data_IF_446331450772
#
_entry.id   IF_446331450772
#
_cell.length_a   1.000
_cell.length_b   1.000
_cell.length_c   1.000
_cell.angle_alpha   90.00
_cell.angle_beta   90.00
_cell.angle_gamma   90.00
#
_symmetry.space_group_name_H-M   'P 1'
#
loop_
_entity.id
_entity.type
_entity.pdbx_description
1 polymer ?
#
# COMPACT_ATOMS: atom_id res chain seq x y z
N UNK A 1 13.77 24.77 -11.18
CA UNK A 1 14.33 25.79 -10.77
C UNK A 1 13.46 26.64 -10.59
N UNK A 2 13.12 27.40 -9.50
CA UNK A 2 12.60 28.53 -9.21
C UNK A 2 13.34 29.49 -8.62
N UNK A 3 13.64 30.41 -9.95
CA UNK A 3 14.76 31.70 -9.81
C UNK A 3 14.15 32.71 -10.31
N UNK A 4 14.61 33.96 -9.56
CA UNK A 4 13.52 34.83 -10.61
C UNK A 4 14.76 35.66 -11.67
N UNK A 5 13.87 36.28 -12.87
CA UNK A 5 14.99 36.80 -14.31
C UNK A 5 14.75 38.33 -13.93
N UNK A 6 14.84 38.82 -13.09
CA UNK A 6 14.54 40.19 -12.62
C UNK A 6 16.74 40.13 -12.44
N UNK A 7 16.90 39.63 -11.85
CA UNK A 7 19.10 39.49 -12.04
C UNK A 7 19.27 39.19 -13.35
N UNK A 8 18.98 39.15 -14.61
CA UNK A 8 19.34 38.27 -15.85
C UNK A 8 18.47 38.76 -17.09
N UNK A 9 18.01 40.36 -16.84
CA UNK A 9 17.37 40.81 -17.57
C UNK A 9 18.62 41.07 -18.62
N UNK A 10 20.01 41.13 -18.67
CA UNK A 10 21.39 41.01 -20.04
C UNK A 10 21.50 39.52 -20.54
N UNK A 11 20.58 38.44 -20.42
CA UNK A 11 20.65 37.67 -20.87
C UNK A 11 19.47 37.27 -21.68
N UNK A 12 19.87 36.53 -22.88
CA UNK A 12 18.78 35.94 -24.00
C UNK A 12 18.23 34.69 -22.95
N UNK A 13 16.58 34.83 -23.39
CA UNK A 13 16.22 33.32 -22.87
C UNK A 13 16.96 31.72 -23.54
N UNK A 14 17.22 31.79 -24.77
CA UNK A 14 18.17 30.58 -24.88
C UNK A 14 19.92 30.35 -24.41
N UNK A 15 20.10 31.96 -23.35
CA UNK A 15 21.55 31.47 -22.09
C UNK A 15 20.95 30.96 -20.76
N UNK A 16 19.74 31.45 -20.57
CA UNK A 16 18.98 30.74 -19.02
C UNK A 16 18.60 29.47 -19.49
N UNK A 17 18.10 29.19 -20.57
CA UNK A 17 17.65 27.90 -20.10
C UNK A 17 18.74 26.51 -20.82
N UNK A 18 20.14 27.36 -21.59
CA UNK A 18 21.04 26.19 -22.10
C UNK A 18 20.49 25.01 -23.05
N UNK A 19 19.56 24.67 -23.06
CA UNK A 19 19.17 23.88 -24.37
C UNK A 19 17.56 23.80 -24.91
N UNK A 20 17.02 23.47 -25.84
CA UNK A 20 15.57 23.70 -26.40
C UNK A 20 15.15 22.19 -25.47
N UNK A 21 13.71 22.90 -25.39
CA UNK A 21 13.02 22.18 -24.43
C UNK A 21 11.74 22.52 -24.20
N UNK A 22 10.53 21.92 -23.39
CA UNK A 22 9.58 22.59 -22.50
C UNK A 22 10.14 22.84 -21.14
N UNK A 23 9.77 24.21 -20.67
CA UNK A 23 9.85 25.17 -19.69
C UNK A 23 8.61 25.48 -19.15
N UNK A 24 8.40 25.50 -17.53
CA UNK A 24 6.92 26.24 -17.20
C UNK A 24 7.79 27.33 -16.92
N UNK A 25 7.00 28.93 -16.83
CA UNK A 25 7.46 29.88 -16.00
C UNK A 25 6.23 30.07 -15.65
N UNK A 26 6.43 30.79 -14.23
CA UNK A 26 5.58 31.24 -12.84
C UNK A 26 5.51 32.62 -13.67
N UNK A 27 4.31 34.08 -13.69
CA UNK A 27 4.49 35.27 -13.47
C UNK A 27 3.61 35.48 -11.87
N UNK A 28 4.23 36.62 -11.58
CA UNK A 28 4.21 37.17 -10.40
C UNK A 28 3.83 38.68 -10.96
N UNK A 29 2.74 38.73 -10.24
CA UNK A 29 2.29 40.38 -10.37
C UNK A 29 1.88 41.01 -9.13
N UNK A 30 2.51 42.53 -9.03
CA UNK A 30 1.99 43.09 -7.09
C UNK A 30 1.60 44.65 -7.78
N UNK A 31 0.90 45.10 -6.59
CA UNK A 31 0.66 46.63 -6.36
C UNK A 31 2.15 47.52 -6.58
N UNK A 32 1.02 48.44 -7.16
CA UNK A 32 2.54 49.83 -7.47
C UNK A 32 3.86 49.98 -6.57
N UNK A 33 2.97 49.85 -5.49
CA UNK A 33 3.74 50.20 -4.19
C UNK A 33 4.72 49.07 -3.18
N UNK A 34 4.33 47.55 -3.85
CA UNK A 34 4.42 46.34 -2.69
C UNK A 34 5.73 46.05 -3.37
N UNK A 35 6.70 45.45 -2.47
CA UNK A 35 7.84 44.38 -3.04
C UNK A 35 7.95 43.36 -3.34
N UNK A 36 8.26 42.73 -4.32
CA UNK A 36 8.61 41.66 -4.82
C UNK A 36 9.15 40.80 -3.93
N UNK A 37 8.61 39.53 -3.04
CA UNK A 37 9.10 38.75 -1.97
C UNK A 37 10.45 38.11 -2.79
N UNK A 38 11.13 37.83 -2.65
CA UNK A 38 12.12 37.05 -3.07
C UNK A 38 12.24 35.66 -2.92
N UNK A 39 11.62 35.34 -3.68
CA UNK A 39 11.85 33.53 -3.50
C UNK A 39 13.00 32.86 -3.41
N UNK A 40 13.80 32.43 -2.89
CA UNK A 40 14.80 32.21 -2.48
C UNK A 40 14.47 30.70 -1.61
N UNK A 41 12.95 30.17 -1.89
CA UNK A 41 12.42 28.59 -0.75
C UNK A 41 12.51 27.84 -1.60
N UNK A 42 12.90 27.05 -0.78
CA UNK A 42 12.47 25.47 -1.38
C UNK A 42 11.32 25.24 -0.68
N UNK A 43 10.20 24.19 -1.56
CA UNK A 43 9.02 23.90 -1.20
C UNK A 43 9.52 22.26 -0.38
N UNK A 44 9.18 21.87 0.71
CA UNK A 44 9.69 21.00 1.19
C UNK A 44 7.96 20.37 1.65
N UNK A 45 7.38 18.93 1.28
CA UNK A 45 6.41 18.89 2.00
C UNK A 45 6.69 18.06 3.67
N UNK A 46 6.27 18.62 4.58
CA UNK A 46 6.17 18.02 5.97
C UNK A 46 5.35 16.95 6.64
N UNK A 47 5.42 15.99 6.67
CA UNK A 47 4.35 15.23 7.53
C UNK A 47 4.71 14.95 8.93
N UNK A 48 4.00 15.34 9.97
CA UNK A 48 4.60 14.57 11.33
C UNK A 48 3.61 13.55 11.74
N UNK A 49 4.78 12.95 12.50
CA UNK A 49 4.39 11.27 12.95
C UNK A 49 4.09 11.32 14.37
N UNK A 50 3.04 11.26 14.34
CA UNK A 50 2.69 10.47 15.93
C UNK A 50 3.15 9.50 16.33
N UNK A 51 4.18 9.66 17.24
CA UNK A 51 4.69 7.85 17.75
C UNK A 51 3.77 7.25 18.67
N UNK A 52 2.89 8.21 19.15
CA UNK A 52 2.11 7.02 20.48
C UNK A 52 0.87 6.35 19.66
N UNK A 53 0.47 6.74 18.20
CA UNK A 53 -0.53 6.27 17.51
C UNK A 53 0.08 5.67 16.12
N UNK A 54 1.47 5.45 16.02
CA UNK A 54 1.87 5.20 14.23
C UNK A 54 1.34 6.16 13.21
N UNK A 55 0.76 7.25 13.55
CA UNK A 55 -0.29 7.47 12.13
C UNK A 55 0.79 8.47 11.97
N UNK A 56 0.58 8.86 10.90
CA UNK A 56 1.64 9.92 9.82
C UNK A 56 0.16 10.84 9.52
N UNK A 57 0.48 12.45 10.05
CA UNK A 57 -0.31 13.47 9.56
C UNK A 57 -0.19 13.56 8.26
N UNK A 58 -0.88 14.82 7.80
CA UNK A 58 -1.45 15.10 6.10
C UNK A 58 0.08 16.11 6.24
N UNK A 59 0.34 15.91 4.51
CA UNK A 59 1.67 16.74 4.47
C UNK A 59 0.95 17.91 4.22
N UNK A 60 1.90 18.82 5.32
CA UNK A 60 2.19 20.50 4.97
C UNK A 60 3.19 20.74 3.99
N UNK A 61 2.97 21.85 3.10
CA UNK A 61 3.89 22.59 2.56
C UNK A 61 4.59 23.54 3.45
N UNK A 62 5.89 23.40 3.74
CA UNK A 62 6.73 24.21 4.46
C UNK A 62 7.84 24.99 3.43
N UNK A 63 8.21 25.89 3.37
CA UNK A 63 8.87 26.94 2.67
C UNK A 63 10.06 27.07 3.55
N UNK A 64 11.17 26.42 2.91
CA UNK A 64 12.49 27.03 3.79
C UNK A 64 13.77 27.40 2.81
N UNK A 65 15.29 27.72 3.03
CA UNK A 65 15.97 27.93 2.09
C UNK A 65 17.11 26.87 2.16
N UNK A 66 17.85 27.26 0.75
CA UNK A 66 18.55 25.99 0.16
C UNK A 66 19.82 26.33 1.24
N UNK A 67 20.08 27.17 1.90
CA UNK A 67 21.48 27.62 2.58
C UNK A 67 21.04 27.06 3.88
N UNK A 68 19.62 26.70 4.38
CA UNK A 68 19.59 26.27 5.74
C UNK A 68 20.73 24.71 5.87
N UNK A 69 20.61 24.79 6.93
CA UNK A 69 21.34 23.50 8.06
C UNK A 69 20.12 22.88 8.51
N UNK A 70 19.87 21.76 8.55
CA UNK A 70 18.98 20.87 9.40
C UNK A 70 18.60 20.81 10.56
N UNK A 71 19.30 21.94 11.31
CA UNK A 71 19.28 22.91 12.66
C UNK A 71 18.30 23.95 12.51
N UNK A 72 18.46 24.57 11.72
CA UNK A 72 17.60 25.59 10.86
C UNK A 72 16.53 25.50 10.41
N UNK A 73 16.29 24.21 10.31
CA UNK A 73 15.05 23.27 9.58
C UNK A 73 14.17 22.58 10.72
N UNK A 74 15.15 22.44 11.39
CA UNK A 74 14.28 21.65 12.86
C UNK A 74 13.64 23.01 13.79
N UNK A 75 14.42 24.22 13.87
CA UNK A 75 14.21 25.21 14.48
C UNK A 75 12.54 25.40 14.21
N UNK A 76 12.77 25.83 12.24
CA UNK A 76 12.09 26.43 11.65
C UNK A 76 10.40 25.33 12.25
N UNK A 77 10.68 23.74 11.65
CA UNK A 77 9.35 23.36 11.82
C UNK A 77 8.79 23.36 13.23
N UNK A 78 10.02 23.19 14.25
CA UNK A 78 9.52 23.36 15.31
C UNK A 78 8.83 24.04 16.29
N UNK A 79 8.63 25.44 15.52
CA UNK A 79 7.90 26.42 15.51
C UNK A 79 6.63 26.67 14.95
N UNK A 80 7.06 25.85 13.81
CA UNK A 80 5.73 25.79 12.86
C UNK A 80 4.41 24.54 13.44
N UNK A 81 5.11 23.53 13.80
CA UNK A 81 4.56 22.66 14.05
C UNK A 81 4.22 21.81 16.01
N UNK A 82 4.81 23.24 16.63
CA UNK A 82 4.76 23.35 17.85
C UNK A 82 5.48 22.29 18.17
N UNK A 83 6.32 21.64 18.40
CA UNK A 83 7.02 20.10 18.64
C UNK A 83 8.58 20.99 18.73
N UNK A 84 9.39 19.97 19.88
CA UNK A 84 10.80 20.45 19.91
C UNK A 84 11.46 20.08 19.00
N UNK A 85 12.35 20.66 18.45
CA UNK A 85 13.57 20.73 17.97
C UNK A 85 14.86 20.31 17.95
N UNK A 86 15.23 19.77 19.64
CA UNK A 86 16.31 19.23 19.86
C UNK A 86 16.14 17.68 20.10
N UNK A 87 15.11 17.38 19.81
CA UNK A 87 15.02 15.51 19.77
C UNK A 87 13.91 15.44 18.65
N UNK A 88 14.20 16.47 17.82
CA UNK A 88 13.47 16.34 16.44
C UNK A 88 14.35 15.20 15.48
N UNK A 89 13.65 14.15 15.11
CA UNK A 89 14.05 12.93 13.78
C UNK A 89 13.33 13.81 12.45
N UNK A 90 14.27 13.84 11.35
CA UNK A 90 13.67 14.31 10.43
C UNK A 90 14.29 12.66 9.60
N UNK A 91 13.16 12.44 8.76
CA UNK A 91 13.27 11.19 7.64
C UNK A 91 12.74 11.71 6.33
N UNK A 92 13.92 11.55 5.47
CA UNK A 92 13.66 11.54 4.33
C UNK A 92 13.00 10.45 3.41
N UNK A 93 11.93 10.68 2.40
CA UNK A 93 12.06 9.40 1.72
C UNK A 93 12.20 9.79 0.25
N UNK A 94 12.45 8.70 -0.30
CA UNK A 94 13.53 8.61 -1.54
C UNK A 94 13.04 7.95 -2.75
N UNK A 95 13.36 7.84 -3.90
CA UNK A 95 12.53 7.06 -4.66
C UNK A 95 14.10 6.28 -5.40
N UNK A 96 14.11 5.35 -5.12
CA UNK A 96 15.30 4.44 -5.98
C UNK A 96 14.95 4.13 -7.81
N UNK A 97 16.33 4.14 -8.46
CA UNK A 97 16.48 4.67 -9.73
C UNK A 97 16.46 3.50 -10.08
N UNK A 98 16.72 2.34 -9.92
CA UNK A 98 17.09 1.34 -10.66
C UNK A 98 15.73 0.12 -10.94
N UNK A 99 14.75 0.25 -10.02
CA UNK A 99 13.54 -1.07 -10.26
C UNK A 99 12.34 -0.22 -9.85
N UNK A 100 11.70 1.36 -10.46
CA UNK A 100 10.44 1.25 -10.59
C UNK A 100 9.54 1.28 -9.03
N UNK A 101 9.58 0.98 -8.56
CA UNK A 101 8.47 0.65 -6.85
C UNK A 101 8.98 0.81 -5.74
N UNK A 102 10.38 0.83 -5.53
CA UNK A 102 11.21 1.01 -4.03
C UNK A 102 11.59 2.42 -3.91
N UNK A 103 10.17 2.55 -3.33
CA UNK A 103 10.54 3.84 -1.81
C UNK A 103 11.39 3.28 -0.53
N UNK A 104 12.70 4.11 -0.38
CA UNK A 104 13.65 4.06 0.91
C UNK A 104 13.45 5.25 1.20
N UNK A 105 13.91 5.31 2.73
CA UNK A 105 13.54 6.26 4.06
C UNK A 105 15.15 6.38 4.47
N UNK A 106 15.51 7.85 4.38
CA UNK A 106 17.26 7.82 5.04
C UNK A 106 16.47 8.86 6.47
N UNK A 107 17.39 8.68 7.18
CA UNK A 107 17.33 9.86 8.17
C UNK A 107 18.51 11.13 7.60
N UNK A 108 17.97 12.20 7.89
CA UNK A 108 18.69 13.55 8.02
C UNK A 108 18.85 13.96 8.89
N UNK A 109 18.76 13.94 10.00
CA UNK A 109 18.77 14.29 11.42
C UNK A 109 20.02 15.23 11.88
N UNK A 110 20.83 14.71 11.58
CA UNK A 110 21.99 15.19 11.77
C UNK A 110 23.47 14.80 10.84
N UNK A 111 23.01 15.15 9.81
CA UNK A 111 23.73 15.28 8.04
C UNK A 111 24.32 16.35 8.40
N UNK A 112 25.22 16.51 8.54
CA UNK A 112 26.45 18.31 8.12
C UNK A 112 25.87 18.66 6.28
N UNK A 113 26.36 19.71 5.92
CA UNK A 113 25.50 20.48 5.13
C UNK A 113 24.62 21.16 5.08
N UNK A 114 24.11 21.75 3.90
CA UNK A 114 22.56 22.39 3.54
C UNK A 114 21.80 21.75 2.94
N UNK A 115 20.66 22.11 2.99
CA UNK A 115 19.37 21.57 2.65
C UNK A 115 19.48 21.26 0.62
N UNK A 116 20.24 22.46 0.33
CA UNK A 116 20.36 22.61 -1.01
C UNK A 116 21.49 20.95 -1.42
N UNK A 117 22.69 20.65 -0.52
CA UNK A 117 23.40 19.42 -1.02
C UNK A 117 22.51 18.59 -0.72
N UNK A 118 22.14 18.10 0.52
CA UNK A 118 21.14 17.04 0.76
C UNK A 118 20.08 16.94 -0.37
N UNK A 119 19.25 17.75 -0.88
CA UNK A 119 18.25 17.31 -1.75
C UNK A 119 18.73 17.11 -3.18
N UNK A 120 20.12 18.00 -3.52
CA UNK A 120 20.94 17.43 -4.57
C UNK A 120 21.08 15.69 -4.38
N UNK A 121 21.76 15.40 -3.58
CA UNK A 121 21.88 13.84 -3.55
C UNK A 121 20.66 13.13 -3.52
N UNK A 122 19.40 13.80 -2.98
CA UNK A 122 18.52 13.04 -2.85
C UNK A 122 17.71 13.39 -4.38
N UNK A 123 17.87 13.16 -5.68
CA UNK A 123 17.65 13.48 -6.45
C UNK A 123 16.20 13.24 -6.98
N UNK A 124 15.44 12.48 -5.92
CA UNK A 124 14.05 12.51 -6.41
C UNK A 124 13.08 12.25 -4.89
N UNK A 125 13.80 13.33 -3.66
CA UNK A 125 12.81 13.29 -2.60
C UNK A 125 11.59 13.65 -2.84
N UNK A 126 10.36 13.08 -2.02
CA UNK A 126 9.24 13.37 -2.18
C UNK A 126 8.84 13.76 -0.95
N UNK A 127 8.74 13.62 0.13
CA UNK A 127 8.45 14.08 1.46
C UNK A 127 9.17 13.72 2.74
N UNK A 128 9.31 14.86 4.02
CA UNK A 128 9.93 14.89 4.88
C UNK A 128 8.70 14.03 6.03
N UNK A 129 9.23 13.36 6.75
CA UNK A 129 8.28 12.92 8.12
C UNK A 129 9.19 13.65 9.31
N UNK A 130 8.43 13.95 9.84
CA UNK A 130 9.26 14.33 11.53
C UNK A 130 8.29 13.87 12.58
N UNK A 131 9.44 13.33 13.41
CA UNK A 131 8.82 13.29 15.02
C UNK A 131 9.65 14.21 16.33
N UNK A 132 9.06 13.96 17.33
CA UNK A 132 9.99 14.86 18.41
C UNK A 132 9.65 14.34 19.81
N UNK A 133 10.70 12.75 20.11
CA UNK A 133 10.35 11.93 21.22
C UNK A 133 11.30 11.65 21.52
N UNK A 134 12.02 12.30 22.97
CA UNK A 134 13.36 12.15 23.31
C UNK A 134 14.33 10.83 23.45
N UNK A 135 12.89 9.83 23.81
CA UNK A 135 13.47 8.16 23.70
C UNK A 135 13.67 7.53 21.85
N UNK A 136 12.85 8.20 21.19
CA UNK A 136 13.17 7.39 20.30
C UNK A 136 14.27 8.18 19.07
N UNK A 137 14.60 9.54 19.98
CA UNK A 137 15.72 10.31 19.15
C UNK A 137 16.90 9.51 19.37
N UNK A 138 17.14 9.04 20.63
CA UNK A 138 18.21 8.07 21.33
C UNK A 138 18.72 7.18 20.63
N UNK A 139 17.70 6.24 20.03
CA UNK A 139 17.43 4.61 19.74
C UNK A 139 18.23 4.92 18.02
N UNK A 140 19.06 3.99 17.74
CA UNK A 140 19.59 3.60 16.52
C UNK A 140 18.58 4.14 15.48
N UNK A 141 18.51 4.42 14.37
CA UNK A 141 17.88 4.54 13.32
C UNK A 141 16.56 3.50 12.89
N UNK A 142 17.29 2.41 12.93
CA UNK A 142 16.72 1.14 12.24
C UNK A 142 16.01 0.68 13.37
N UNK A 143 15.99 1.25 14.60
CA UNK A 143 15.59 0.47 15.66
C UNK A 143 14.17 1.46 16.13
N UNK A 144 14.09 2.79 16.00
CA UNK A 144 12.99 3.43 16.17
C UNK A 144 12.21 3.35 15.78
N UNK A 145 10.65 4.02 16.21
CA UNK A 145 9.66 3.89 15.65
C UNK A 145 9.17 4.78 14.57
N UNK A 146 9.87 5.99 14.20
CA UNK A 146 9.58 7.00 13.03
C UNK A 146 9.93 5.90 11.85
N UNK A 147 11.09 5.51 12.33
CA UNK A 147 11.81 4.59 11.37
C UNK A 147 10.17 3.51 10.67
N UNK A 148 10.25 2.90 11.62
CA UNK A 148 9.05 1.36 10.90
C UNK A 148 7.77 2.28 10.98
N UNK A 149 7.39 3.34 11.36
CA UNK A 149 5.85 4.15 10.99
C UNK A 149 6.02 4.11 9.63
N UNK A 150 7.49 5.20 9.27
CA UNK A 150 7.43 5.65 7.47
C UNK A 150 8.20 4.58 6.84
N UNK A 151 8.59 3.93 7.20
CA UNK A 151 8.96 2.20 6.49
C UNK A 151 7.85 1.78 6.00
N UNK A 152 6.94 1.52 6.76
CA UNK A 152 5.87 0.85 6.82
C UNK A 152 4.82 1.85 5.80
N UNK A 153 4.59 3.01 6.20
CA UNK A 153 3.84 3.69 5.32
C UNK A 153 4.04 4.20 4.11
N UNK A 154 5.18 4.22 3.45
CA UNK A 154 5.72 4.64 2.23
C UNK A 154 5.70 3.27 1.37
N UNK A 155 5.74 1.40 2.05
CA UNK A 155 5.86 0.88 1.50
C UNK A 155 4.89 0.09 1.37
N UNK A 156 3.81 0.73 2.30
CA UNK A 156 2.30 -0.23 2.22
C UNK A 156 1.59 0.39 0.97
N UNK A 157 0.29 -0.62 0.75
CA UNK A 157 -0.77 -0.47 -0.23
C UNK A 157 -1.82 -0.84 0.41
N UNK A 158 -2.93 -0.13 0.18
CA UNK A 158 -4.22 -0.31 0.97
C UNK A 158 -5.14 -1.44 -0.44
N UNK A 159 -5.72 -2.55 0.46
CA UNK A 159 -6.24 -3.76 -0.49
C UNK A 159 -7.21 -3.83 0.34
N UNK A 160 -8.67 -3.64 -0.72
CA UNK A 160 -10.08 -4.25 -0.44
C UNK A 160 -10.43 -6.01 -0.34
N UNK A 161 -10.47 -6.69 0.69
CA UNK A 161 -10.48 -8.15 0.96
C UNK A 161 -12.27 -8.74 1.17
N UNK A 162 -12.40 -8.75 0.43
CA UNK A 162 -13.83 -9.85 0.36
C UNK A 162 -13.20 -11.41 0.71
N UNK A 163 -13.65 -11.41 2.47
CA UNK A 163 -13.61 -12.91 2.98
C UNK A 163 -15.10 -13.49 3.19
N UNK A 164 -14.67 -15.12 3.08
CA UNK A 164 -15.72 -15.89 3.44
C UNK A 164 -16.42 -15.84 4.77
N UNK A 165 -17.68 -15.60 5.27
CA UNK A 165 -17.92 -16.13 6.50
C UNK A 165 -17.73 -17.55 6.69
N UNK A 166 -16.56 -17.84 7.69
CA UNK A 166 -16.43 -19.54 7.76
C UNK A 166 -17.02 -18.96 9.38
N UNK A 167 -17.19 -20.28 9.85
CA UNK A 167 -17.35 -20.73 10.74
C UNK A 167 -16.70 -20.49 12.02
N UNK A 168 -15.99 -20.51 12.43
CA UNK A 168 -14.85 -19.62 13.11
C UNK A 168 -15.17 -18.92 14.70
N UNK A 169 -14.60 -19.17 15.47
CA UNK A 169 -15.24 -17.83 16.71
C UNK A 169 -14.78 -16.60 16.09
N UNK A 170 -15.59 -15.32 16.68
CA UNK A 170 -15.72 -14.20 16.43
C UNK A 170 -14.30 -13.34 17.03
N UNK A 171 -13.34 -13.81 16.57
CA UNK A 171 -11.78 -13.50 17.19
C UNK A 171 -11.72 -11.84 16.61
N UNK A 172 -11.51 -11.13 17.57
CA UNK A 172 -11.44 -9.84 17.87
C UNK A 172 -9.82 -9.83 16.95
N UNK A 173 -10.01 -8.76 16.03
CA UNK A 173 -8.64 -8.42 15.50
C UNK A 173 -7.75 -7.84 15.80
N UNK A 174 -6.57 -8.37 16.45
CA UNK A 174 -5.60 -7.36 16.33
C UNK A 174 -5.83 -6.87 15.56
N UNK A 175 -5.37 -5.39 15.94
CA UNK A 175 -5.46 -4.15 14.89
C UNK A 175 -4.01 -3.90 14.26
N UNK A 176 -3.02 -4.32 14.46
CA UNK A 176 -2.05 -4.32 13.88
C UNK A 176 -1.17 -5.51 14.32
N UNK A 177 -0.52 -6.26 13.14
CA UNK A 177 0.80 -7.11 13.67
C UNK A 177 1.29 -6.58 13.18
N UNK A 178 2.66 -6.75 14.20
CA UNK A 178 4.08 -6.71 14.05
C UNK A 178 5.07 -7.79 14.30
N UNK A 179 5.76 -7.69 13.12
CA UNK A 179 6.83 -8.30 13.02
C UNK A 179 8.14 -8.22 14.01
N UNK A 180 9.16 -8.72 14.00
CA UNK A 180 10.55 -8.78 14.06
C UNK A 180 11.38 -7.53 12.93
N UNK A 181 10.87 -7.71 11.72
CA UNK A 181 10.82 -6.81 10.91
C UNK A 181 10.53 -5.31 10.81
N UNK A 182 8.99 -5.06 11.87
CA UNK A 182 7.87 -4.19 11.86
C UNK A 182 6.61 -4.44 11.38
N UNK A 183 5.99 -3.63 11.31
CA UNK A 183 4.56 -3.62 10.78
C UNK A 183 4.03 -4.46 9.55
N UNK A 184 3.56 -5.26 9.60
CA UNK A 184 3.53 -5.90 7.85
C UNK A 184 2.06 -5.94 7.23
N UNK A 185 1.22 -5.79 8.04
CA UNK A 185 -0.61 -5.29 8.07
C UNK A 185 -1.32 -4.55 9.41
N UNK A 186 -2.42 -3.71 9.28
CA UNK A 186 -3.09 -2.58 9.89
C UNK A 186 -4.16 -3.48 9.13
N UNK A 187 -5.53 -3.62 9.66
CA UNK A 187 -6.87 -3.42 10.01
C UNK A 187 -7.53 -1.63 10.05
N UNK A 188 -7.82 -1.78 8.70
CA UNK A 188 -8.35 -0.34 8.76
C UNK A 188 -9.83 -0.26 8.97
N UNK A 189 -10.48 -0.97 8.20
CA UNK A 189 -11.93 -1.21 8.69
C UNK A 189 -12.56 -2.91 7.96
N UNK A 190 -13.86 -2.68 8.85
CA UNK A 190 -14.61 -4.14 8.93
C UNK A 190 -16.09 -4.06 8.99
N UNK A 191 -16.32 -4.42 7.63
CA UNK A 191 -17.71 -4.17 7.54
C UNK A 191 -18.14 -5.72 7.09
N UNK A 192 -19.52 -6.11 7.68
CA UNK A 192 -20.29 -7.46 7.23
C UNK A 192 -21.33 -6.45 6.08
N UNK A 193 -21.51 -7.45 4.48
CA UNK A 193 -22.31 -7.04 3.43
C UNK A 193 -23.01 -8.49 3.42
N UNK A 194 -23.93 -8.29 2.78
CA UNK A 194 -24.91 -9.00 1.57
C UNK A 194 -25.34 -10.21 2.28
N UNK A 195 -26.12 -9.05 3.76
CA UNK A 195 -27.12 -10.32 4.91
C UNK A 195 -26.21 -11.22 5.43
N UNK A 196 -25.11 -10.67 6.09
CA UNK A 196 -23.94 -11.59 7.18
C UNK A 196 -23.37 -12.72 6.02
N UNK A 197 -23.46 -12.58 4.46
CA UNK A 197 -22.65 -13.98 3.72
C UNK A 197 -21.25 -13.74 3.51
N UNK A 198 -21.05 -12.36 3.87
CA UNK A 198 -19.52 -11.83 3.21
C UNK A 198 -19.23 -10.79 4.51
N UNK A 199 -17.62 -10.89 4.27
CA UNK A 199 -17.38 -9.46 5.30
C UNK A 199 -15.87 -8.95 4.46
N UNK A 200 -16.06 -7.48 4.52
CA UNK A 200 -15.11 -6.52 3.71
C UNK A 200 -14.52 -5.95 4.22
N UNK A 201 -13.03 -6.21 4.67
CA UNK A 201 -12.23 -5.61 5.10
C UNK A 201 -11.44 -4.48 4.28
N UNK A 202 -11.21 -3.19 5.00
CA UNK A 202 -10.19 -2.81 4.38
C UNK A 202 -8.77 -2.91 5.06
N UNK A 203 -7.34 -3.04 4.43
CA UNK A 203 -6.10 -3.31 4.98
C UNK A 203 -5.14 -2.52 3.95
N UNK A 204 -4.33 -2.07 5.17
CA UNK A 204 -3.37 -1.80 4.81
C UNK A 204 -1.83 -2.79 5.55
N UNK A 205 -1.20 -3.07 4.53
CA UNK A 205 -0.08 -4.02 3.90
C UNK A 205 1.04 -3.70 3.11
N UNK A 206 2.32 -4.11 4.10
CA UNK A 206 3.68 -3.72 2.95
C UNK A 206 4.10 -4.71 1.79
N UNK A 207 3.90 -3.85 0.51
CA UNK A 207 3.90 -4.38 -0.33
C UNK A 207 5.36 -5.58 -0.83
N UNK A 208 5.84 -4.82 0.35
CA UNK A 208 7.25 -6.34 0.38
C UNK A 208 6.85 -7.45 0.58
N UNK A 209 5.81 -7.94 1.56
CA UNK A 209 5.54 -9.32 1.64
C UNK A 209 5.03 -10.16 0.68
N UNK A 210 5.43 -11.32 1.11
CA UNK A 210 4.14 -12.47 -0.54
C UNK A 210 3.08 -12.46 0.01
N UNK A 211 2.77 -13.17 -1.42
CA UNK A 211 1.19 -14.08 -1.27
C UNK A 211 1.38 -14.81 0.26
N UNK A 212 2.36 -15.77 0.64
CA UNK A 212 2.08 -16.81 1.07
C UNK A 212 2.21 -15.95 2.94
N UNK A 213 3.03 -15.06 2.75
CA UNK A 213 2.80 -14.46 4.42
C UNK A 213 1.18 -13.37 4.61
N UNK A 214 0.65 -12.77 3.36
CA UNK A 214 -0.68 -12.36 3.23
C UNK A 214 -1.23 -13.54 3.82
N UNK A 215 -1.36 -14.59 2.92
CA UNK A 215 -2.30 -15.83 3.86
C UNK A 215 -2.38 -16.16 5.03
N UNK A 216 -0.90 -16.15 5.84
CA UNK A 216 -0.80 -16.10 7.03
C UNK A 216 -1.46 -15.26 8.31
N UNK A 217 -1.43 -14.13 7.65
CA UNK A 217 -1.95 -13.06 8.17
C UNK A 217 -3.97 -12.83 8.38
N UNK A 218 -3.89 -13.43 6.94
CA UNK A 218 -5.60 -14.07 7.24
C UNK A 218 -6.14 -14.85 7.54
N UNK A 219 -5.40 -15.71 7.99
CA UNK A 219 -5.45 -17.10 8.81
C UNK A 219 -6.46 -16.88 10.05
N UNK A 220 -6.28 -15.62 10.63
CA UNK A 220 -6.37 -15.13 11.95
C UNK A 220 -8.05 -14.62 11.81
N UNK A 221 -8.50 -14.62 10.66
CA UNK A 221 -9.74 -13.80 10.58
C UNK A 221 -10.44 -14.66 9.41
N UNK A 222 -9.98 -15.87 8.67
CA UNK A 222 -10.82 -16.81 8.40
C UNK A 222 -10.88 -17.96 9.14
N UNK A 223 -9.73 -18.12 10.19
CA UNK A 223 -10.29 -19.09 10.59
C UNK A 223 -9.51 -20.76 10.35
N UNK A 224 -9.12 -20.60 9.17
CA UNK A 224 -8.34 -21.57 7.96
C UNK A 224 -7.36 -21.81 8.22
N UNK A 225 -6.42 -22.57 7.92
CA UNK A 225 -4.74 -22.85 7.43
C UNK A 225 -4.90 -22.07 6.25
N UNK A 226 -4.04 -21.44 5.42
CA UNK A 226 -3.72 -21.28 4.18
C UNK A 226 -4.13 -22.25 2.99
N UNK A 227 -3.33 -23.28 3.24
CA UNK A 227 -4.05 -24.24 2.34
C UNK A 227 -5.36 -24.60 2.14
N UNK A 228 -6.27 -24.17 3.13
CA UNK A 228 -7.69 -24.40 2.88
C UNK A 228 -8.47 -23.18 2.28
N UNK A 229 -7.71 -22.26 1.92
CA UNK A 229 -8.22 -20.88 0.92
C UNK A 229 -7.46 -20.29 -0.80
N UNK A 230 -8.40 -19.79 -1.03
CA UNK A 230 -7.83 -19.09 -2.59
C UNK A 230 -7.85 -17.76 -2.26
N UNK A 231 -6.87 -17.09 -2.50
CA UNK A 231 -6.85 -15.39 -2.72
C UNK A 231 -7.01 -14.88 -4.46
N UNK A 232 -8.26 -14.70 -4.98
CA UNK A 232 -7.96 -13.97 -6.34
C UNK A 232 -7.73 -12.91 -6.19
N UNK A 233 -7.03 -12.29 -7.29
CA UNK A 233 -7.64 -10.82 -7.81
C UNK A 233 -8.51 -9.86 -8.80
N UNK A 234 -9.29 -9.14 -8.26
CA UNK A 234 -10.54 -8.65 -9.41
C UNK A 234 -9.56 -7.66 -10.20
N UNK A 235 -9.76 -7.97 -11.44
CA UNK A 235 -9.11 -6.87 -12.61
C UNK A 235 -10.32 -6.86 -13.66
N UNK A 236 -11.09 -5.86 -13.68
CA UNK A 236 -12.15 -5.79 -14.39
C UNK A 236 -13.32 -6.38 -14.38
N UNK A 237 -13.95 -7.18 -14.90
CA UNK A 237 -15.05 -8.43 -14.69
C UNK A 237 -14.64 -9.43 -14.54
N UNK A 238 -13.02 -9.69 -14.30
CA UNK A 238 -12.53 -11.12 -14.01
C UNK A 238 -12.16 -11.69 -13.02
N UNK A 239 -11.80 -12.69 -12.27
CA UNK A 239 -11.45 -13.25 -10.84
C UNK A 239 -9.96 -13.58 -11.81
N UNK A 240 -8.83 -13.18 -10.96
CA UNK A 240 -7.64 -13.90 -11.46
C UNK A 240 -6.92 -14.60 -10.06
N UNK A 241 -7.19 -16.17 -9.94
CA UNK A 241 -6.36 -17.02 -9.22
C UNK A 241 -4.65 -16.77 -8.68
N UNK A 242 -4.41 -16.04 -7.61
CA UNK A 242 -3.40 -15.68 -7.37
C UNK A 242 -2.33 -17.17 -6.72
N UNK A 243 -1.36 -17.55 -7.34
CA UNK A 243 -0.54 -18.61 -7.58
C UNK A 243 0.47 -18.40 -7.04
N UNK A 244 1.41 -18.08 -6.75
CA UNK A 244 2.83 -17.45 -6.53
C UNK A 244 2.98 -16.94 -5.17
N UNK A 245 3.02 -18.05 -4.52
CA UNK A 245 3.05 -17.51 -2.93
C UNK A 245 4.49 -17.05 -2.88
N UNK A 246 5.75 -17.41 -3.72
CA UNK A 246 7.03 -16.13 -3.04
C UNK A 246 6.89 -15.23 -3.51
N UNK A 247 5.51 -14.59 -4.46
CA UNK A 247 5.99 -13.30 -5.16
C UNK A 247 5.12 -13.03 -4.19
N UNK A 248 5.90 -11.24 -4.65
CA UNK A 248 5.64 -9.59 -3.44
C UNK A 248 4.47 -9.21 -3.83
N UNK A 249 4.18 -8.71 -3.03
CA UNK A 249 2.57 -7.72 -3.67
C UNK A 249 2.95 -6.51 -4.44
N UNK A 250 4.40 -6.38 -4.58
CA UNK A 250 4.89 -5.32 -4.83
C UNK A 250 3.86 -4.29 -6.29
N UNK A 251 3.78 -5.37 -6.97
CA UNK A 251 3.07 -5.58 -8.51
C UNK A 251 1.31 -5.09 -7.86
N UNK A 252 0.87 -5.16 -6.89
CA UNK A 252 -0.24 -5.22 -7.14
C UNK A 252 -0.91 -3.40 -6.51
N UNK A 253 -2.02 -2.76 -6.96
CA UNK A 253 -1.72 -1.18 -7.16
C UNK A 253 -2.40 -1.19 -5.53
N UNK A 254 -2.44 -0.27 -4.94
CA UNK A 254 -3.04 0.19 -3.90
C UNK A 254 -4.50 0.60 -4.41
N UNK A 255 -5.61 -0.03 -3.76
CA UNK A 255 -6.88 -0.24 -3.63
C UNK A 255 -7.31 -0.91 -4.61
N UNK A 256 -6.58 -2.25 -4.74
CA UNK A 256 -7.06 -2.94 -5.30
C UNK A 256 -8.06 -4.56 -4.60
N UNK A 257 -8.98 -4.47 -5.71
CA UNK A 257 -9.80 -5.53 -4.66
C UNK A 257 -9.40 -7.58 -4.61
N UNK A 258 -9.27 -8.11 -4.10
CA UNK A 258 -9.43 -9.16 -3.67
C UNK A 258 -10.33 -9.74 -2.95
N UNK A 259 -10.51 -10.93 -3.51
CA UNK A 259 -11.61 -12.42 -3.03
C UNK A 259 -10.94 -13.33 -2.41
N UNK A 260 -11.47 -13.64 -1.17
CA UNK A 260 -10.70 -15.12 -0.48
C UNK A 260 -12.17 -15.99 -0.60
N UNK A 261 -11.67 -17.57 -1.42
CA UNK A 261 -12.97 -18.16 -1.36
C UNK A 261 -12.07 -19.74 -0.56
N UNK A 262 -12.76 -20.05 0.18
CA UNK A 262 -12.58 -21.38 0.75
C UNK A 262 -12.50 -22.48 -0.17
N UNK A 263 -11.33 -23.24 -0.79
CA UNK A 263 -11.42 -24.47 -1.14
C UNK A 263 -9.50 -24.55 -1.12
N UNK A 264 -8.90 -25.28 -1.88
CA UNK A 264 -7.76 -25.56 -2.06
C UNK A 264 -6.99 -25.04 -2.80
N UNK A 265 -5.96 -24.64 -2.53
CA UNK A 265 -5.23 -23.70 -3.67
C UNK A 265 -4.12 -24.93 -4.61
N UNK A 266 -4.02 -25.87 -3.91
CA UNK A 266 -2.58 -27.05 -4.27
C UNK A 266 -3.57 -28.05 -4.83
N UNK A 267 -3.57 -28.23 -5.87
CA UNK A 267 -3.92 -29.89 -6.73
C UNK A 267 -2.98 -30.84 -6.12
N UNK A 268 -2.92 -32.11 -5.45
CA UNK A 268 -2.27 -32.98 -5.43
C UNK A 268 -1.90 -33.73 -6.47
N UNK A 269 -0.65 -34.52 -6.73
CA UNK A 269 -0.63 -35.27 -8.09
C UNK A 269 -1.50 -35.91 -8.23
N UNK A 270 -1.81 -35.78 -9.70
CA UNK A 270 -3.29 -36.94 -10.38
C UNK A 270 -4.54 -36.61 -9.30
N UNK A 271 -4.53 -34.75 -9.26
CA UNK A 271 -6.10 -34.47 -9.13
C UNK A 271 -6.28 -33.06 -10.16
N UNK A 272 -7.35 -33.39 -10.67
CA UNK A 272 -7.98 -32.06 -11.85
C UNK A 272 -8.87 -31.36 -10.46
N UNK A 273 -8.85 -29.40 -11.03
CA UNK A 273 -10.04 -28.86 -10.76
C UNK A 273 -11.00 -28.71 -11.67
N UNK A 274 -12.08 -29.05 -11.48
CA UNK A 274 -13.56 -28.70 -12.44
C UNK A 274 -14.41 -27.87 -11.82
N UNK A 275 -14.80 -26.64 -12.97
CA UNK A 275 -15.92 -25.88 -12.57
C UNK A 275 -17.11 -26.66 -13.35
N UNK A 276 -17.92 -26.69 -12.19
CA UNK A 276 -19.47 -26.98 -12.85
C UNK A 276 -20.27 -25.60 -13.12
N UNK A 277 -21.10 -26.32 -14.48
CA UNK A 277 -22.12 -25.65 -14.43
C UNK A 277 -23.49 -26.06 -14.84
N UNK A 278 -24.58 -25.49 -14.38
CA UNK A 278 -25.95 -25.72 -14.90
C UNK A 278 -26.27 -25.57 -16.27
N UNK A 279 -27.05 -26.48 -16.94
CA UNK A 279 -27.09 -26.56 -18.22
C UNK A 279 -28.81 -26.19 -17.63
N UNK A 280 -29.21 -25.13 -18.33
CA UNK A 280 -30.55 -24.45 -18.50
C UNK A 280 -31.24 -24.55 -19.70
N UNK A 281 -31.61 -25.60 -20.32
CA UNK A 281 -32.23 -25.71 -21.51
C UNK A 281 -33.24 -24.60 -22.21
N UNK A 282 -34.32 -24.56 -20.79
CA UNK A 282 -35.38 -24.00 -21.49
C UNK A 282 -35.50 -22.72 -20.64
N UNK A 283 -34.43 -21.88 -20.26
CA UNK A 283 -34.40 -20.56 -19.55
C UNK A 283 -33.44 -19.77 -20.17
N UNK A 284 -34.09 -18.23 -20.33
CA UNK A 284 -33.37 -17.27 -20.14
C UNK A 284 -32.00 -17.02 -20.18
N UNK A 285 -31.62 -17.91 -19.08
CA UNK A 285 -29.86 -18.17 -18.80
C UNK A 285 -29.83 -19.33 -19.15
N UNK A 286 -28.56 -19.43 -19.68
CA UNK A 286 -28.78 -21.11 -20.71
C UNK A 286 -27.57 -21.53 -19.94
N UNK A 287 -26.53 -20.94 -19.13
CA UNK A 287 -25.42 -21.92 -18.41
C UNK A 287 -25.71 -21.18 -17.35
N UNK A 288 -25.44 -21.68 -15.88
CA UNK A 288 -25.19 -21.04 -14.66
C UNK A 288 -24.04 -21.51 -13.79
N UNK A 289 -23.23 -20.95 -13.74
CA UNK A 289 -22.20 -21.39 -12.89
C UNK A 289 -22.76 -22.05 -11.38
N UNK A 290 -22.37 -23.25 -11.11
CA UNK A 290 -22.83 -24.13 -9.58
C UNK A 290 -21.83 -23.95 -8.35
N UNK A 291 -20.53 -24.37 -9.31
CA UNK A 291 -19.66 -24.27 -8.31
C UNK A 291 -17.84 -25.61 -9.02
N UNK A 292 -17.36 -25.08 -8.08
CA UNK A 292 -15.54 -25.51 -8.26
C UNK A 292 -15.54 -26.82 -7.51
N UNK A 293 -15.37 -28.29 -8.07
CA UNK A 293 -14.44 -28.91 -7.27
C UNK A 293 -13.51 -29.83 -7.99
N UNK A 294 -12.55 -30.29 -6.87
CA UNK A 294 -11.14 -31.06 -6.98
C UNK A 294 -11.65 -32.73 -7.22
N UNK A 295 -10.86 -33.12 -8.35
CA UNK A 295 -11.23 -34.75 -8.20
C UNK A 295 -9.99 -35.47 -8.79
N UNK A 296 -9.70 -36.34 -7.58
CA UNK A 296 -8.55 -37.38 -8.40
C UNK A 296 -8.89 -37.86 -10.19
N UNK A 297 -8.11 -37.88 -11.02
CA UNK A 297 -7.95 -38.24 -12.50
C UNK A 297 -8.56 -39.56 -12.61
N UNK A 298 -7.94 -40.49 -11.49
CA UNK A 298 -8.68 -41.69 -11.30
C UNK A 298 -10.56 -42.29 -11.16
N UNK A 299 -10.71 -40.88 -10.31
CA UNK A 299 -12.27 -40.92 -9.78
C UNK A 299 -13.08 -41.53 -11.33
N UNK A 300 -14.13 -42.46 -11.14
CA UNK A 300 -14.75 -42.69 -12.20
C UNK A 300 -16.21 -41.82 -12.12
N UNK A 301 -16.71 -40.80 -13.15
CA UNK A 301 -17.51 -39.94 -13.45
C UNK A 301 -18.84 -40.67 -12.85
N UNK A 302 -18.93 -41.65 -12.30
CA UNK A 302 -20.49 -42.54 -11.48
C UNK A 302 -19.84 -42.01 -9.67
N UNK A 303 -18.64 -41.70 -9.66
CA UNK A 303 -18.65 -42.23 -8.14
C UNK A 303 -18.64 -40.18 -7.80
N UNK A 304 -18.25 -39.54 -9.15
CA UNK A 304 -17.56 -38.04 -9.13
C UNK A 304 -19.33 -37.67 -8.86
N UNK A 305 -20.47 -38.22 -9.32
CA UNK A 305 -21.61 -37.50 -9.59
C UNK A 305 -22.37 -37.93 -8.41
N UNK A 306 -21.94 -39.14 -7.41
CA UNK A 306 -22.54 -39.71 -6.20
C UNK A 306 -21.91 -38.36 -5.47
N UNK A 307 -20.63 -37.53 -5.41
CA UNK A 307 -20.02 -37.21 -4.07
C UNK A 307 -20.86 -35.23 -4.52
N UNK A 308 -20.92 -35.38 -6.07
CA UNK A 308 -21.53 -34.08 -6.44
C UNK A 308 -22.91 -33.84 -5.50
N UNK A 309 -23.95 -35.00 -5.73
CA UNK A 309 -25.28 -35.41 -4.85
C UNK A 309 -25.22 -35.49 -3.15
N UNK A 310 -24.14 -35.99 -2.68
CA UNK A 310 -23.72 -36.29 -1.50
C UNK A 310 -23.42 -34.39 -0.55
N UNK A 311 -23.24 -33.56 -1.37
CA UNK A 311 -22.40 -32.07 -0.78
C UNK A 311 -23.74 -30.98 -0.79
N UNK A 312 -24.97 -31.62 -0.50
CA UNK A 312 -26.55 -30.94 -0.32
C UNK A 312 -26.48 -29.59 -0.59
N UNK A 313 -26.34 -28.78 -2.11
CA UNK A 313 -26.92 -27.59 -2.38
C UNK A 313 -28.11 -28.05 -3.38
N UNK A 314 -28.77 -29.54 -4.39
CA UNK A 314 -29.39 -29.25 -5.43
C UNK A 314 -30.19 -30.30 -5.39
N UNK A 315 -31.24 -30.18 -4.97
CA UNK A 315 -32.63 -31.08 -5.07
C UNK A 315 -32.85 -31.20 -6.84
N UNK A 316 -32.23 -30.94 -7.51
CA UNK A 316 -32.57 -30.38 -9.01
C UNK A 316 -31.90 -31.12 -10.16
N UNK A 317 -30.87 -31.97 -9.26
CA UNK A 317 -30.05 -32.22 -10.22
C UNK A 317 -31.06 -34.16 -10.03
N UNK A 318 -31.87 -34.01 -9.67
CA UNK A 318 -32.91 -35.43 -10.18
C UNK A 318 -33.67 -35.36 -11.79
N UNK A 319 -33.67 -34.19 -12.12
CA UNK A 319 -33.91 -33.93 -13.65
C UNK A 319 -33.71 -34.34 -14.57
N UNK A 320 -32.36 -34.50 -14.81
CA UNK A 320 -31.37 -34.61 -16.09
C UNK A 320 -31.00 -35.73 -15.65
N UNK A 321 -31.43 -36.93 -15.56
CA UNK A 321 -30.88 -38.54 -15.21
C UNK A 321 -31.99 -39.19 -16.24
N UNK A 322 -32.09 -38.97 -17.39
CA UNK A 322 -32.13 -40.53 -18.61
C UNK A 322 -31.11 -40.46 -19.31
#
# INVERSE_FOLDING_TARGET
MQQSFDEFQHQTIGQIVGRAGDYCLFLETRKENETFKKYVGINLKVSVVDLSTGEVGPAKLVTGERSWTVEELKQHIGELFNIKSSCMRIVMEEEKYYFGYNTSVRDISDVGGTLREILIISRRYKQLYVSSDPKDYQKEFKDSLIYKFVDFHVSSILLNITLPLAPGPEATPTTTNVTKRGIIMKIISMNEENNGKERKIQVQVDKRITLAQLKEELVLLIGVPPTGFIVYRISGNKEYEMKGLDKTLQYIRSGSELIVRLGRAVLQKGEERIKLYLLQVNNTEFCKYMMESIVANGTPVREFKKQLLKKQKYKELTVSLN
#
